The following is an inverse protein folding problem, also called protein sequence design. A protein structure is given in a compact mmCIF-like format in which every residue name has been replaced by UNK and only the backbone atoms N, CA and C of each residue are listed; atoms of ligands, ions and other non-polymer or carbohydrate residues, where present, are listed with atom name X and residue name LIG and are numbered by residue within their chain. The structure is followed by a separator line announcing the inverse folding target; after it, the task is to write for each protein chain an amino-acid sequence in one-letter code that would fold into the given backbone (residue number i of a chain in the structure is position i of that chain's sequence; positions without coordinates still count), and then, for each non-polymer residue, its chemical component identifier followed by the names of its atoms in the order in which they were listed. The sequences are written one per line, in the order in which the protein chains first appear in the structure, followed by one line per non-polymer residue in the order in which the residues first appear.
data_IF_966134384354
#
_entry.id   IF_966134384354
#
_cell.length_a   1.000
_cell.length_b   1.000
_cell.length_c   1.000
_cell.angle_alpha   90.00
_cell.angle_beta   90.00
_cell.angle_gamma   90.00
#
_symmetry.space_group_name_H-M   'P 1'
#
loop_
_entity.id
_entity.type
_entity.pdbx_description
1 polymer ?
#
# COMPACT_ATOMS: atom_id res chain seq x y z
N UNK A 1 -13.93 5.75 28.53
CA UNK A 1 -15.03 4.97 27.91
C UNK A 1 -14.39 3.28 27.82
N UNK A 2 -14.57 2.58 28.85
CA UNK A 2 -13.95 1.09 29.21
C UNK A 2 -14.81 0.62 28.35
N UNK A 3 -14.45 -0.28 27.58
CA UNK A 3 -15.54 -1.36 26.44
C UNK A 3 -15.41 -2.87 27.40
N UNK A 4 -16.26 -3.06 27.93
CA UNK A 4 -16.75 -4.64 29.02
C UNK A 4 -16.41 -5.92 28.23
N UNK A 5 -15.66 -6.18 29.39
CA UNK A 5 -15.16 -7.40 29.38
C UNK A 5 -15.66 -8.82 28.31
N UNK A 6 -17.14 -8.56 28.34
CA UNK A 6 -18.07 -9.73 27.76
C UNK A 6 -18.42 -9.90 26.28
N UNK A 7 -17.43 -9.10 25.54
CA UNK A 7 -17.45 -8.56 24.00
C UNK A 7 -16.50 -9.15 23.10
N UNK A 8 -15.50 -10.09 24.20
CA UNK A 8 -14.47 -10.30 23.97
C UNK A 8 -14.87 -12.02 24.15
N UNK A 9 -15.66 -12.21 25.01
CA UNK A 9 -15.95 -13.97 25.00
C UNK A 9 -16.42 -14.79 23.71
N UNK A 10 -17.08 -13.38 23.03
CA UNK A 10 -18.04 -14.46 22.07
C UNK A 10 -17.15 -14.32 20.29
N UNK A 11 -16.02 -13.82 20.26
CA UNK A 11 -14.76 -13.93 19.40
C UNK A 11 -14.35 -15.38 19.36
N UNK A 12 -14.05 -15.77 20.70
CA UNK A 12 -13.22 -16.95 20.76
C UNK A 12 -13.28 -18.59 20.11
N UNK A 13 -15.34 -18.41 20.42
CA UNK A 13 -15.74 -19.76 20.00
C UNK A 13 -16.36 -19.86 18.76
N UNK A 14 -16.07 -18.68 17.65
CA UNK A 14 -16.24 -18.81 16.46
C UNK A 14 -14.90 -19.69 15.88
N UNK A 15 -13.88 -19.55 16.41
CA UNK A 15 -12.89 -20.04 15.42
C UNK A 15 -11.82 -21.32 15.81
N UNK A 16 -13.11 -21.95 16.74
CA UNK A 16 -12.96 -23.76 17.71
C UNK A 16 -13.73 -24.79 16.65
N UNK A 17 -14.75 -24.00 15.77
CA UNK A 17 -15.98 -24.81 15.37
C UNK A 17 -15.44 -25.33 13.78
N UNK A 18 -14.31 -23.90 13.41
CA UNK A 18 -13.61 -24.21 11.82
C UNK A 18 -12.86 -25.91 12.08
N UNK A 19 -12.26 -26.22 12.87
CA UNK A 19 -11.46 -26.70 13.18
C UNK A 19 -11.76 -28.15 13.06
N UNK A 20 -12.94 -28.47 13.23
CA UNK A 20 -13.71 -29.55 13.47
C UNK A 20 -14.26 -29.84 12.19
N UNK A 21 -13.71 -29.64 10.35
CA UNK A 21 -13.90 -29.89 9.26
C UNK A 21 -13.65 -31.46 9.19
N UNK A 22 -14.54 -32.74 8.73
CA UNK A 22 -13.58 -34.07 8.01
C UNK A 22 -12.75 -33.72 7.52
N UNK A 23 -11.64 -34.63 7.75
CA UNK A 23 -10.55 -34.37 7.10
C UNK A 23 -10.58 -34.41 5.30
N UNK A 24 -10.39 -33.72 4.52
CA UNK A 24 -10.79 -33.57 3.34
C UNK A 24 -9.52 -34.55 2.58
N UNK A 25 -10.38 -35.70 2.10
CA UNK A 25 -9.18 -36.68 1.34
C UNK A 25 -7.44 -35.91 0.57
N UNK A 26 -6.53 -36.23 1.46
CA UNK A 26 -5.40 -36.72 1.05
C UNK A 26 -5.13 -35.79 0.10
N UNK A 27 -4.72 -34.34 -0.29
CA UNK A 27 -4.15 -33.62 -1.40
C UNK A 27 -3.71 -34.96 -2.42
N UNK A 28 -4.13 -35.38 -3.90
CA UNK A 28 -2.95 -35.74 -4.50
C UNK A 28 -1.44 -35.48 -4.81
N UNK A 29 -1.02 -36.06 -4.21
CA UNK A 29 0.68 -35.55 -4.03
C UNK A 29 1.16 -34.96 -4.99
N UNK A 30 1.18 -33.68 -4.99
CA UNK A 30 1.99 -32.87 -6.17
C UNK A 30 3.22 -33.26 -6.65
N UNK A 31 3.62 -33.51 -8.30
CA UNK A 31 4.54 -33.45 -8.50
C UNK A 31 5.83 -32.62 -8.52
N UNK A 32 6.91 -32.54 -8.59
CA UNK A 32 8.36 -31.39 -8.27
C UNK A 32 7.97 -30.57 -9.14
N UNK A 33 7.55 -30.55 -10.71
CA UNK A 33 7.01 -29.76 -11.44
C UNK A 33 5.68 -28.36 -10.94
N UNK A 34 4.68 -29.32 -10.59
CA UNK A 34 3.46 -28.28 -9.88
C UNK A 34 4.18 -27.84 -8.44
N UNK A 35 4.60 -29.11 -7.54
CA UNK A 35 4.64 -27.93 -6.33
C UNK A 35 6.07 -26.64 -6.62
N UNK A 36 6.91 -26.99 -7.56
CA UNK A 36 7.65 -25.52 -7.77
C UNK A 36 7.03 -24.33 -8.70
N UNK A 37 5.73 -24.30 -8.98
CA UNK A 37 4.90 -23.68 -10.05
C UNK A 37 4.10 -22.86 -9.34
N UNK A 38 3.75 -23.80 -8.10
CA UNK A 38 2.82 -22.86 -6.81
C UNK A 38 3.81 -22.08 -5.55
N UNK A 39 4.67 -22.68 -5.54
CA UNK A 39 5.50 -22.53 -4.56
C UNK A 39 6.11 -20.97 -5.38
N UNK A 40 6.41 -20.72 -7.04
CA UNK A 40 6.76 -19.29 -7.46
C UNK A 40 5.54 -18.26 -7.28
N UNK A 41 4.35 -18.67 -7.36
CA UNK A 41 3.29 -17.99 -7.48
C UNK A 41 2.88 -17.45 -5.98
N UNK A 42 3.28 -18.71 -5.40
CA UNK A 42 3.14 -17.98 -3.89
C UNK A 42 3.89 -17.48 -3.32
N UNK A 43 5.70 -17.28 -3.75
CA UNK A 43 6.37 -16.77 -3.12
C UNK A 43 6.16 -15.26 -3.03
N UNK A 44 6.37 -14.76 -1.36
CA UNK A 44 6.19 -13.36 -1.40
C UNK A 44 7.73 -12.64 -1.94
N UNK A 45 8.71 -13.29 -1.43
CA UNK A 45 10.04 -12.81 -1.92
C UNK A 45 9.77 -12.41 -4.01
N UNK A 46 9.45 -13.45 -4.46
CA UNK A 46 9.28 -12.80 -5.84
C UNK A 46 8.41 -11.96 -5.87
N UNK A 47 7.19 -11.70 -5.82
CA UNK A 47 6.70 -10.69 -5.23
C UNK A 47 7.33 -9.15 -4.79
N UNK A 48 7.70 -9.11 -3.48
CA UNK A 48 8.75 -8.29 -3.29
C UNK A 48 9.58 -7.90 -4.12
N UNK A 49 10.70 -8.73 -5.25
CA UNK A 49 11.68 -8.55 -5.97
C UNK A 49 10.85 -7.85 -6.87
N UNK A 50 9.32 -7.98 -7.97
CA UNK A 50 8.74 -7.51 -8.94
C UNK A 50 8.62 -5.87 -8.35
N UNK A 51 8.42 -5.61 -6.84
CA UNK A 51 8.08 -4.50 -6.47
C UNK A 51 9.13 -3.58 -6.29
N UNK A 52 10.01 -4.17 -5.89
CA UNK A 52 11.72 -3.27 -5.87
C UNK A 52 12.02 -2.46 -7.31
N UNK A 53 11.99 -3.73 -8.40
CA UNK A 53 12.30 -3.42 -10.11
C UNK A 53 11.43 -2.63 -10.27
N UNK A 54 9.98 -2.40 -9.93
CA UNK A 54 9.04 -1.35 -10.26
C UNK A 54 9.31 0.12 -9.61
N UNK A 55 9.92 -0.19 -8.37
CA UNK A 55 10.43 1.22 -7.51
C UNK A 55 11.32 1.78 -8.37
N UNK A 56 12.33 0.96 -8.22
CA UNK A 56 13.55 1.66 -9.30
C UNK A 56 13.47 1.91 -10.44
N UNK A 57 12.81 1.61 -11.19
CA UNK A 57 12.00 1.95 -13.00
C UNK A 57 11.34 3.80 -11.98
N UNK A 58 10.57 3.67 -11.16
CA UNK A 58 9.97 5.10 -10.63
C UNK A 58 10.87 5.78 -10.71
N UNK A 59 12.30 5.28 -9.24
CA UNK A 59 13.36 6.62 -9.20
C UNK A 59 14.27 6.91 -10.70
N UNK A 60 14.06 6.13 -11.33
CA UNK A 60 14.86 6.57 -12.77
C UNK A 60 13.90 7.17 -13.26
N UNK A 61 12.73 7.02 -13.41
CA UNK A 61 11.77 8.47 -13.99
C UNK A 61 12.13 9.88 -13.52
N UNK A 62 12.57 9.54 -12.37
CA UNK A 62 11.97 11.19 -11.67
C UNK A 62 13.58 11.68 -11.79
N UNK A 63 14.58 10.76 -11.62
CA UNK A 63 15.95 11.24 -11.70
C UNK A 63 16.05 11.91 -13.34
N UNK A 64 15.66 11.64 -13.83
CA UNK A 64 15.78 12.14 -15.48
C UNK A 64 14.43 13.04 -15.73
N UNK A 65 13.66 13.20 -15.11
CA UNK A 65 12.63 14.16 -15.35
C UNK A 65 13.03 16.19 -14.38
N UNK A 66 12.45 16.59 -15.35
CA UNK A 66 12.96 18.17 -14.74
C UNK A 66 11.73 18.54 -13.87
N UNK A 67 12.00 19.27 -12.58
CA UNK A 67 11.30 19.25 -11.34
C UNK A 67 9.98 19.96 -12.56
N UNK A 68 8.56 19.16 -12.30
CA UNK A 68 7.77 19.35 -12.30
C UNK A 68 7.21 21.06 -12.18
N UNK A 69 6.62 21.52 -13.36
CA UNK A 69 6.59 23.12 -12.95
C UNK A 69 5.49 23.56 -12.11
N UNK A 70 5.61 23.78 -11.09
CA UNK A 70 4.16 24.02 -9.72
C UNK A 70 4.35 25.46 -10.50
N UNK A 71 2.51 25.20 -10.71
CA UNK A 71 1.62 26.10 -11.16
C UNK A 71 1.12 26.84 -9.88
N UNK A 72 1.77 28.28 -9.53
CA UNK A 72 1.36 29.19 -8.23
C UNK A 72 0.42 30.07 -8.95
N UNK A 73 -0.48 30.65 -7.59
CA UNK A 73 -1.52 31.86 -8.13
C UNK A 73 -0.99 33.22 -7.11
N UNK A 74 -0.21 34.03 -7.64
CA UNK A 74 -0.44 34.82 -6.66
C UNK A 74 -0.55 36.28 -6.73
N UNK A 75 -1.14 37.14 -5.91
CA UNK A 75 -1.83 38.26 -6.16
C UNK A 75 -0.80 39.68 -5.83
N UNK A 76 -0.19 40.47 -6.64
CA UNK A 76 0.50 41.48 -5.98
C UNK A 76 -0.39 42.57 -6.14
N UNK A 77 -0.07 43.43 -4.99
CA UNK A 77 -1.08 44.74 -5.00
C UNK A 77 -0.12 45.52 -4.64
N UNK A 78 -0.35 46.65 -5.31
CA UNK A 78 0.76 47.96 -5.02
C UNK A 78 0.25 49.26 -5.08
N UNK A 79 0.25 49.53 -3.86
CA UNK A 79 -0.57 51.22 -3.31
C UNK A 79 -0.09 52.33 -4.30
N UNK A 80 -0.33 53.81 -4.53
CA UNK A 80 -0.26 54.49 -5.52
C UNK A 80 0.67 55.17 -4.61
N UNK A 81 0.94 54.88 -3.26
CA UNK A 81 2.34 55.62 -2.57
C UNK A 81 3.68 54.68 -2.65
N UNK A 82 3.61 53.99 -3.35
CA UNK A 82 4.80 52.75 -4.11
C UNK A 82 5.01 51.58 -2.63
N UNK A 83 4.27 51.70 -1.63
CA UNK A 83 3.84 50.31 -0.75
C UNK A 83 3.27 49.18 -1.55
N UNK A 84 4.20 48.21 -1.38
CA UNK A 84 3.25 46.67 -2.05
C UNK A 84 3.23 45.82 -0.97
N UNK A 85 1.95 45.00 -0.97
CA UNK A 85 2.09 43.38 -0.55
C UNK A 85 1.70 42.11 -1.56
N UNK A 86 2.58 41.13 -0.85
CA UNK A 86 2.26 39.82 -2.07
C UNK A 86 1.48 38.71 -0.72
N UNK A 87 0.44 37.79 -1.96
CA UNK A 87 0.10 37.27 -1.27
C UNK A 87 -0.03 36.01 -1.95
N UNK A 88 0.05 34.51 -1.46
CA UNK A 88 0.04 33.24 -1.79
C UNK A 88 -1.45 33.08 -2.12
N UNK A 89 -2.42 32.46 -2.48
CA UNK A 89 -3.42 32.41 -2.45
C UNK A 89 -3.72 30.68 -2.28
N UNK A 90 -3.06 30.43 -3.39
CA UNK A 90 -3.60 28.72 -3.47
C UNK A 90 -1.96 27.54 -3.26
N UNK A 91 -1.04 27.22 -3.02
CA UNK A 91 -0.23 26.32 -3.07
C UNK A 91 -0.47 25.11 -2.99
#
# INVERSE_FOLDING_TARGET
MRLSPWVAAVAVTANTLAAQSPATTPPNPLTLAEARSQAREASPEIVAAHRAVAAAAGRERQAGAWSNPTLAYAREQTARSGDGNSQDIVS
#
